data_IF_378942340050
#
_entry.id   IF_378942340050
#
_cell.length_a   1.000
_cell.length_b   1.000
_cell.length_c   1.000
_cell.angle_alpha   90.00
_cell.angle_beta   90.00
_cell.angle_gamma   90.00
#
_symmetry.space_group_name_H-M   'P 1'
#
loop_
_entity.id
_entity.type
_entity.pdbx_description
1 polymer ?
#
# COMPACT_ATOMS: atom_id res chain seq x y z
N UNK A 1 47.17 31.61 -11.59
CA UNK A 1 47.57 30.20 -11.47
C UNK A 1 46.15 29.80 -11.11
N UNK A 2 45.50 28.57 -12.18
CA UNK A 2 43.98 28.33 -12.12
C UNK A 2 44.17 27.54 -11.40
N UNK A 3 42.53 27.00 -11.27
CA UNK A 3 42.18 25.78 -10.63
C UNK A 3 42.30 25.14 -9.84
N UNK A 4 41.30 24.08 -9.01
CA UNK A 4 40.01 23.64 -9.24
C UNK A 4 39.15 23.39 -8.41
N UNK A 5 37.89 23.89 -8.53
CA UNK A 5 36.49 23.73 -8.61
C UNK A 5 35.72 22.51 -9.21
N UNK A 6 34.87 21.87 -8.33
CA UNK A 6 34.05 20.60 -8.73
C UNK A 6 34.60 19.25 -9.49
N UNK A 7 34.41 18.38 -8.73
CA UNK A 7 33.81 17.30 -9.17
C UNK A 7 32.57 16.44 -8.17
N UNK A 8 31.72 16.67 -8.07
CA UNK A 8 30.90 15.56 -7.38
C UNK A 8 29.57 15.09 -8.54
N UNK A 9 29.75 14.27 -9.23
CA UNK A 9 28.81 13.75 -10.19
C UNK A 9 28.27 12.77 -9.37
N UNK A 10 26.79 13.14 -8.77
CA UNK A 10 26.09 11.56 -7.99
C UNK A 10 25.45 11.06 -9.24
N UNK A 11 26.23 9.61 -8.98
CA UNK A 11 25.52 8.83 -10.18
C UNK A 11 24.73 7.57 -9.21
N UNK A 12 23.27 8.14 -9.01
CA UNK A 12 22.09 7.18 -8.79
C UNK A 12 20.97 8.08 -9.60
N UNK A 13 20.77 7.01 -10.76
CA UNK A 13 18.91 7.67 -11.11
C UNK A 13 18.46 6.91 -11.91
N UNK A 14 19.25 6.04 -12.85
CA UNK A 14 18.30 5.09 -13.96
C UNK A 14 17.74 4.25 -13.53
N UNK A 15 18.20 3.32 -12.32
CA UNK A 15 17.59 2.45 -11.94
C UNK A 15 16.11 2.02 -10.71
N UNK A 16 15.92 3.31 -10.39
CA UNK A 16 14.95 4.03 -9.36
C UNK A 16 13.82 4.03 -9.84
N UNK A 17 14.18 4.93 -11.17
CA UNK A 17 12.88 5.62 -11.91
C UNK A 17 12.03 4.60 -12.66
N UNK A 18 12.72 3.27 -12.86
CA UNK A 18 12.00 2.01 -13.83
C UNK A 18 11.24 1.07 -12.33
N UNK A 19 12.06 1.22 -11.38
CA UNK A 19 11.13 -0.06 -10.23
C UNK A 19 9.59 0.85 -9.52
N UNK A 20 9.85 2.39 -9.66
CA UNK A 20 9.02 3.49 -9.64
C UNK A 20 7.70 3.06 -10.44
N UNK A 21 8.23 3.37 -11.68
CA UNK A 21 7.33 3.06 -12.75
C UNK A 21 6.53 1.56 -12.65
N UNK A 22 7.27 1.00 -12.70
CA UNK A 22 6.91 -0.77 -12.67
C UNK A 22 5.65 -0.70 -11.58
N UNK A 23 5.89 -0.46 -10.12
CA UNK A 23 5.05 0.01 -9.07
C UNK A 23 4.20 0.76 -9.46
N UNK A 24 3.95 1.73 -10.10
CA UNK A 24 2.80 2.40 -10.53
C UNK A 24 1.78 1.93 -11.54
N UNK A 25 2.83 0.85 -12.56
CA UNK A 25 1.99 0.82 -13.16
C UNK A 25 1.30 -1.13 -12.88
N UNK A 26 2.14 -1.21 -12.05
CA UNK A 26 1.20 -3.06 -11.00
C UNK A 26 -0.01 -1.99 -10.30
N UNK A 27 -0.29 -1.19 -9.94
CA UNK A 27 -1.39 -0.30 -9.29
C UNK A 27 -2.76 0.06 -10.19
N UNK A 28 -2.42 -0.15 -11.10
CA UNK A 28 -3.23 0.26 -12.12
C UNK A 28 -4.21 -1.32 -12.00
N UNK A 29 -5.47 -1.12 -12.09
CA UNK A 29 -6.25 -2.66 -12.16
C UNK A 29 -6.67 -3.08 -13.32
N UNK A 30 -6.03 -4.11 -13.48
CA UNK A 30 -6.01 -5.14 -14.38
C UNK A 30 -7.61 -5.53 -14.82
N UNK A 31 -7.95 -4.88 -15.85
CA UNK A 31 -9.55 -5.17 -16.61
C UNK A 31 -10.11 -6.62 -16.64
N UNK A 32 -10.51 -6.86 -15.56
CA UNK A 32 -11.02 -8.58 -15.53
C UNK A 32 -12.30 -8.97 -16.49
N UNK A 33 -11.69 -9.41 -17.72
CA UNK A 33 -12.70 -9.77 -18.91
C UNK A 33 -13.93 -10.52 -17.80
N UNK A 34 -15.17 -9.98 -17.77
CA UNK A 34 -16.23 -11.03 -17.71
C UNK A 34 -16.17 -11.81 -17.92
N UNK A 35 -16.15 -13.36 -18.01
CA UNK A 35 -16.58 -14.55 -18.32
C UNK A 35 -17.75 -14.75 -17.21
N UNK A 36 -18.95 -14.70 -18.37
CA UNK A 36 -20.30 -15.39 -17.96
C UNK A 36 -20.03 -16.85 -17.66
N UNK A 37 -20.12 -17.12 -16.61
CA UNK A 37 -20.23 -18.87 -16.20
C UNK A 37 -21.97 -19.22 -15.56
N UNK A 38 -22.54 -20.22 -16.50
CA UNK A 38 -24.21 -20.11 -15.82
C UNK A 38 -23.50 -20.84 -14.39
N UNK A 39 -25.22 -20.40 -13.55
CA UNK A 39 -25.32 -20.65 -12.51
C UNK A 39 -24.97 -22.81 -12.50
N UNK A 40 -24.74 -23.19 -11.03
CA UNK A 40 -25.20 -24.25 -10.75
C UNK A 40 -25.41 -23.87 -8.99
N UNK A 41 -26.63 -23.88 -8.45
CA UNK A 41 -27.11 -23.64 -7.08
C UNK A 41 -26.72 -25.00 -6.33
N UNK A 42 -26.60 -24.73 -5.18
CA UNK A 42 -26.96 -26.06 -4.17
C UNK A 42 -26.08 -25.18 -2.87
N UNK A 43 -26.91 -24.85 -2.16
CA UNK A 43 -27.33 -23.79 -1.01
C UNK A 43 -25.71 -24.46 -0.36
N UNK A 44 -25.85 -23.19 0.62
CA UNK A 44 -25.23 -23.28 2.02
C UNK A 44 -25.72 -21.84 2.51
N UNK A 45 -26.42 -21.66 3.55
CA UNK A 45 -27.01 -20.62 3.79
C UNK A 45 -26.45 -20.44 5.37
N UNK A 46 -24.91 -19.51 4.88
CA UNK A 46 -23.70 -19.06 5.65
C UNK A 46 -23.49 -17.76 4.71
N UNK A 47 -24.55 -17.10 4.68
CA UNK A 47 -23.97 -15.57 4.17
C UNK A 47 -23.79 -15.18 5.75
N UNK A 48 -22.20 -15.11 5.99
CA UNK A 48 -21.42 -14.79 7.02
C UNK A 48 -22.65 -13.45 7.36
N UNK A 49 -23.34 -13.39 8.91
CA UNK A 49 -23.88 -12.23 9.12
C UNK A 49 -22.88 -11.58 9.81
N UNK A 50 -22.97 -10.19 9.22
CA UNK A 50 -22.75 -9.04 9.94
C UNK A 50 -21.64 -9.12 10.78
N UNK A 51 -20.37 -9.15 10.30
CA UNK A 51 -19.06 -9.09 10.73
C UNK A 51 -19.16 -7.99 12.40
N UNK A 52 -19.40 -8.98 13.71
CA UNK A 52 -20.18 -7.65 14.77
C UNK A 52 -19.21 -6.83 14.86
N UNK A 53 -19.78 -5.36 15.25
CA UNK A 53 -19.56 -4.03 15.60
C UNK A 53 -18.18 -4.08 16.38
N UNK A 54 -18.21 -5.17 17.16
CA UNK A 54 -15.95 -5.35 17.72
C UNK A 54 -15.41 -5.59 16.78
N UNK A 55 -16.08 -6.51 15.84
CA UNK A 55 -14.86 -7.14 15.22
C UNK A 55 -14.58 -5.76 13.51
N UNK A 56 -15.26 -5.23 13.46
CA UNK A 56 -15.44 -3.89 12.50
C UNK A 56 -14.55 -2.72 13.32
N UNK A 57 -14.53 -2.78 14.27
CA UNK A 57 -13.74 -1.69 15.48
C UNK A 57 -12.23 -2.33 15.62
N UNK A 58 -12.37 -3.67 15.63
CA UNK A 58 -11.03 -4.40 15.51
C UNK A 58 -9.97 -4.19 14.87
N UNK A 59 -10.75 -4.32 13.50
CA UNK A 59 -9.68 -4.49 12.18
C UNK A 59 -9.72 -2.81 11.53
N UNK A 60 -10.70 -2.04 12.15
CA UNK A 60 -10.45 -0.25 11.89
C UNK A 60 -9.01 0.24 13.07
N UNK A 61 -9.01 -0.46 14.62
CA UNK A 61 -7.72 -0.13 15.44
C UNK A 61 -6.72 -0.45 14.66
N UNK A 62 -6.77 -2.14 14.06
CA UNK A 62 -5.37 -2.35 13.15
C UNK A 62 -4.79 -1.76 12.03
N UNK A 63 -5.92 -1.46 11.54
CA UNK A 63 -5.29 -0.88 10.31
C UNK A 63 -4.85 1.04 10.41
N UNK A 64 -5.51 1.35 11.60
CA UNK A 64 -5.34 2.63 11.74
C UNK A 64 -3.89 2.20 13.01
N UNK A 65 -3.36 1.75 13.22
CA UNK A 65 -1.74 1.29 14.16
C UNK A 65 -0.90 0.60 12.69
N UNK A 66 -1.72 0.37 12.22
CA UNK A 66 -0.50 0.25 10.47
C UNK A 66 -0.09 1.13 9.96
N UNK A 67 -1.15 2.13 9.53
CA UNK A 67 -0.67 3.38 9.31
C UNK A 67 -0.24 4.00 9.97
N UNK A 68 -0.14 4.37 11.57
CA UNK A 68 0.58 4.88 12.08
C UNK A 68 1.63 4.63 12.10
N UNK A 69 2.07 3.31 12.14
CA UNK A 69 3.68 2.60 12.37
C UNK A 69 3.91 3.03 11.28
N UNK A 70 3.49 3.70 10.08
CA UNK A 70 4.21 3.90 8.99
C UNK A 70 4.59 5.72 8.77
N UNK A 71 3.76 6.38 9.62
CA UNK A 71 3.99 7.41 9.31
C UNK A 71 4.87 8.37 9.99
N UNK A 72 5.45 7.30 11.57
CA UNK A 72 6.43 7.24 12.74
C UNK A 72 7.58 7.14 11.95
N UNK A 73 7.84 6.81 10.83
CA UNK A 73 8.96 6.39 10.05
C UNK A 73 9.44 7.34 9.23
N UNK A 74 9.75 8.90 9.90
CA UNK A 74 10.01 10.23 9.75
C UNK A 74 11.47 10.69 9.28
N UNK A 75 12.18 9.70 10.05
CA UNK A 75 13.23 10.02 9.99
C UNK A 75 14.82 9.26 9.62
N UNK A 76 15.80 9.28 8.90
CA UNK A 76 16.89 8.03 8.40
C UNK A 76 17.05 7.09 8.78
N UNK A 77 17.46 7.18 10.45
CA UNK A 77 18.15 6.17 11.21
C UNK A 77 16.70 5.74 11.71
N UNK A 78 15.20 6.10 11.20
CA UNK A 78 13.88 5.17 12.35
C UNK A 78 13.74 3.89 10.66
N UNK A 79 14.22 4.69 9.47
CA UNK A 79 13.88 3.71 8.33
C UNK A 79 14.64 2.61 8.32
N UNK A 80 16.09 2.31 8.76
CA UNK A 80 16.70 1.24 8.94
C UNK A 80 16.28 0.35 10.43
N UNK A 81 16.03 0.94 10.91
CA UNK A 81 15.35 0.26 12.50
C UNK A 81 13.71 -0.30 12.45
N UNK A 82 12.95 0.92 11.37
CA UNK A 82 11.47 0.94 11.86
C UNK A 82 10.43 0.23 10.66
N UNK A 83 11.49 0.61 9.10
CA UNK A 83 10.53 0.67 8.27
C UNK A 83 9.95 -0.86 8.18
N UNK A 84 10.86 -1.79 7.90
CA UNK A 84 10.49 -3.26 8.00
C UNK A 84 9.16 -3.80 8.79
N UNK A 85 9.31 -3.82 10.10
CA UNK A 85 8.33 -3.92 10.95
C UNK A 85 7.23 -3.14 10.69
N UNK A 86 7.50 -1.58 10.08
CA UNK A 86 6.50 -1.04 10.21
C UNK A 86 5.38 -1.52 8.67
N UNK A 87 6.14 -1.55 7.55
CA UNK A 87 5.59 -2.04 6.51
C UNK A 87 5.14 -3.68 6.75
N UNK A 88 5.53 -4.77 7.40
CA UNK A 88 4.97 -5.92 7.88
C UNK A 88 3.46 -5.77 8.85
N UNK A 89 3.65 -4.94 9.80
CA UNK A 89 2.54 -4.59 10.25
C UNK A 89 1.20 -3.42 9.54
N UNK A 90 1.58 -2.86 8.78
CA UNK A 90 0.55 -1.81 7.29
C UNK A 90 0.46 -3.03 6.16
N UNK A 91 0.72 -4.20 6.11
CA UNK A 91 0.55 -5.31 5.13
C UNK A 91 -0.86 -6.26 6.07
N UNK A 92 -0.13 -6.49 6.82
CA UNK A 92 -1.16 -7.55 7.71
C UNK A 92 -2.49 -6.88 8.15
N UNK A 93 -2.19 -5.48 8.24
CA UNK A 93 -3.59 -4.59 8.83
C UNK A 93 -4.44 -4.43 7.40
N UNK A 94 -3.82 -3.96 5.98
CA UNK A 94 -4.70 -4.24 4.86
C UNK A 94 -5.68 -5.54 4.46
N UNK A 95 -4.46 -6.58 4.56
CA UNK A 95 -4.86 -7.93 4.16
C UNK A 95 -6.28 -8.57 5.25
N UNK A 96 -6.14 -8.23 6.38
CA UNK A 96 -7.24 -8.44 7.41
C UNK A 96 -8.24 -7.31 7.24
N UNK A 97 -8.79 -6.03 6.79
CA UNK A 97 -9.27 -5.22 6.61
C UNK A 97 -10.05 -5.12 5.37
N UNK A 98 -9.67 -5.91 4.63
CA UNK A 98 -9.64 -5.63 2.63
C UNK A 98 -11.41 -6.08 2.51
N UNK A 99 -11.85 -6.59 3.30
CA UNK A 99 -13.54 -7.13 3.38
C UNK A 99 -14.41 -6.05 4.28
N UNK A 100 -13.97 -4.69 4.39
CA UNK A 100 -14.37 -3.66 5.22
C UNK A 100 -13.98 -2.74 4.70
N UNK A 101 -14.60 -1.93 3.92
CA UNK A 101 -14.34 -0.83 3.29
C UNK A 101 -14.33 0.64 4.22
N UNK A 102 -15.45 1.02 5.66
CA UNK A 102 -15.48 1.76 6.30
C UNK A 102 -14.00 1.85 6.71
N UNK A 103 -13.43 0.94 7.32
CA UNK A 103 -12.26 1.40 7.61
C UNK A 103 -11.00 1.84 7.19
N UNK A 104 -11.27 1.55 5.85
CA UNK A 104 -10.06 2.61 4.95
C UNK A 104 -10.94 4.06 4.60
N UNK A 105 -12.25 4.42 4.56
CA UNK A 105 -12.66 5.73 4.73
C UNK A 105 -12.44 6.37 5.83
N UNK A 106 -12.12 5.80 6.94
CA UNK A 106 -11.75 6.96 8.04
C UNK A 106 -10.36 7.38 7.94
N UNK A 107 -9.54 6.48 7.15
CA UNK A 107 -7.63 6.93 7.08
C UNK A 107 -7.60 7.26 5.62
N UNK A 108 -8.72 7.81 4.96
CA UNK A 108 -8.14 8.05 3.27
C UNK A 108 -7.36 9.55 3.58
N UNK A 109 -7.00 10.23 4.65
CA UNK A 109 -6.29 11.60 4.67
C UNK A 109 -4.89 11.45 4.57
N UNK A 110 -4.87 9.83 5.34
CA UNK A 110 -2.87 9.16 5.24
C UNK A 110 -2.94 8.48 3.70
N UNK A 111 -3.93 8.51 3.02
CA UNK A 111 -3.24 8.07 1.59
C UNK A 111 -1.51 8.57 1.25
N UNK A 112 -1.89 9.64 0.92
CA UNK A 112 -0.48 10.26 0.50
C UNK A 112 0.31 9.69 0.81
N UNK A 113 0.35 10.14 2.27
CA UNK A 113 1.79 9.39 3.26
C UNK A 113 2.08 8.06 3.49
N UNK A 114 0.97 7.01 3.13
CA UNK A 114 0.89 5.54 2.76
C UNK A 114 1.79 5.54 1.64
N UNK A 115 1.20 5.78 0.58
CA UNK A 115 2.12 5.39 -1.20
C UNK A 115 3.30 6.03 -0.66
N UNK A 116 3.38 7.82 -0.37
CA UNK A 116 4.92 7.91 -0.21
C UNK A 116 5.86 7.19 0.22
N UNK A 117 5.70 6.89 1.34
CA UNK A 117 6.68 5.60 2.20
C UNK A 117 6.41 4.28 1.63
N UNK A 118 5.10 3.49 0.93
CA UNK A 118 5.44 1.95 -0.05
C UNK A 118 6.44 2.58 -1.07
N UNK A 119 6.14 3.92 -1.81
CA UNK A 119 6.99 3.70 -2.83
C UNK A 119 8.83 3.68 -2.52
N UNK A 120 9.24 4.82 -0.98
CA UNK A 120 10.18 4.71 -0.88
C UNK A 120 10.91 3.52 -0.39
N UNK A 121 9.81 2.53 -0.12
CA UNK A 121 10.25 1.42 0.34
C UNK A 121 10.80 0.10 -0.36
N UNK A 122 9.88 0.44 -1.78
CA UNK A 122 10.18 -0.59 -2.41
C UNK A 122 11.41 0.06 -3.18
N UNK A 123 11.90 0.98 -3.25
CA UNK A 123 13.50 1.69 -3.92
C UNK A 123 14.36 1.04 -3.13
N UNK A 124 14.25 1.35 -1.21
CA UNK A 124 15.32 0.60 -0.91
C UNK A 124 15.40 -0.98 -0.37
N UNK A 125 13.78 -1.76 -0.47
CA UNK A 125 13.96 -3.01 -0.29
C UNK A 125 12.89 -3.66 -1.58
N UNK A 126 14.01 -4.13 -2.91
CA UNK A 126 13.23 -4.54 -3.78
C UNK A 126 13.22 -5.58 -3.25
N UNK A 127 13.46 -6.96 -2.95
CA UNK A 127 12.67 -7.73 -2.95
C UNK A 127 11.13 -8.34 -2.15
N UNK A 128 10.95 -6.53 -1.51
CA UNK A 128 9.58 -6.79 -1.23
C UNK A 128 8.38 -5.45 -2.26
N UNK A 129 8.82 -5.63 -3.49
CA UNK A 129 8.31 -5.01 -4.36
C UNK A 129 6.79 -5.65 -4.66
N UNK A 130 6.89 -6.54 -4.61
CA UNK A 130 5.56 -7.62 -5.02
C UNK A 130 4.62 -7.85 -3.91
N UNK A 131 4.95 -7.69 -2.27
CA UNK A 131 3.78 -7.35 -1.37
C UNK A 131 3.54 -5.93 -1.59
N UNK A 132 4.62 -4.86 -1.70
CA UNK A 132 3.82 -3.73 -1.70
C UNK A 132 3.06 -3.15 -2.70
N UNK A 133 3.32 -4.06 -3.86
CA UNK A 133 1.95 -3.99 -5.00
C UNK A 133 1.02 -4.73 -4.34
N UNK A 134 0.92 -5.70 -3.85
CA UNK A 134 -0.35 -6.41 -3.36
C UNK A 134 -1.62 -5.10 -2.41
N UNK A 135 -0.15 -4.51 -1.40
CA UNK A 135 -0.70 -3.54 -0.59
C UNK A 135 -1.85 -2.54 -1.56
N UNK A 136 -0.90 -1.54 -2.52
CA UNK A 136 -1.21 -0.84 -3.43
C UNK A 136 -2.86 -1.69 -4.40
N UNK A 137 -2.97 -2.62 -4.42
CA UNK A 137 -3.42 -2.93 -5.20
C UNK A 137 -5.16 -3.28 -4.60
N UNK A 138 -4.88 -3.61 -3.37
CA UNK A 138 -5.95 -3.67 -2.23
C UNK A 138 -6.68 -1.76 -2.10
N UNK A 139 -5.90 -1.44 -1.96
CA UNK A 139 -5.95 0.07 -1.50
C UNK A 139 -6.52 0.68 -2.47
N UNK A 140 -6.35 0.52 -3.81
CA UNK A 140 -7.02 1.43 -5.46
C UNK A 140 -8.34 0.64 -5.52
N UNK A 141 -8.37 -0.34 -4.62
CA UNK A 141 -9.91 -1.50 -4.79
C UNK A 141 -10.77 -0.49 -3.96
N UNK A 142 -10.41 0.41 -3.31
CA UNK A 142 -11.56 0.81 -2.19
C UNK A 142 -11.43 2.66 -2.70
N UNK A 143 -13.01 2.62 -3.28
CA UNK A 143 -13.36 3.82 -3.74
C UNK A 143 -12.60 4.77 -3.17
N UNK A 144 -12.24 5.42 -1.88
CA UNK A 144 -12.27 6.52 -1.01
C UNK A 144 -10.85 6.54 -0.84
N UNK A 145 -10.07 5.65 -1.04
CA UNK A 145 -8.40 5.36 -1.55
C UNK A 145 -8.24 5.92 -2.71
N UNK A 146 -8.95 5.37 -4.14
CA UNK A 146 -8.55 5.69 -5.19
C UNK A 146 -8.74 7.00 -5.60
N UNK A 147 -9.85 7.81 -5.07
CA UNK A 147 -9.88 8.88 -5.28
C UNK A 147 -8.72 9.72 -4.96
N UNK A 148 -8.05 9.24 -4.04
CA UNK A 148 -6.71 9.59 -3.05
C UNK A 148 -5.73 9.61 -3.49
N UNK A 149 -5.78 8.56 -4.52
CA UNK A 149 -4.28 7.72 -5.56
C UNK A 149 -3.95 9.37 -6.34
N UNK A 150 -2.78 9.79 -6.42
CA UNK A 150 -2.22 10.94 -7.65
C UNK A 150 -2.84 10.24 -8.77
N UNK A 151 -3.28 10.37 -9.65
CA UNK A 151 -3.70 10.77 -11.40
C UNK A 151 -2.50 10.96 -11.90
N UNK A 152 -1.75 9.81 -12.26
CA UNK A 152 -0.48 10.42 -13.32
C UNK A 152 -1.31 10.50 -14.89
#
# INVERSE_FOLDING_TARGET
AAAGAADVEAGAGAGDDQVRALFLQAATPKPTAMRASPARSTGSRHALRITDKATIDRMQAALQEGIKAVLEVDAPRKWDMCAVPAFAQLRRAVLHTKRCPLAFEREVANAGAVLAFLSSFVDRYPIRVKQACEIVAILAEQPAWRAALPTS
#
